data_IF_160731608534
#
_entry.id   IF_160731608534
#
_cell.length_a   1.000
_cell.length_b   1.000
_cell.length_c   1.000
_cell.angle_alpha   90.00
_cell.angle_beta   90.00
_cell.angle_gamma   90.00
#
_symmetry.space_group_name_H-M   'P 1'
#
loop_
_entity.id
_entity.type
_entity.pdbx_description
1 polymer ?
#
# COMPACT_ATOMS: atom_id res chain seq x y z
N UNK A 1 -9.19 42.34 -52.31
CA UNK A 1 -8.42 41.48 -51.64
C UNK A 1 -8.11 40.11 -52.68
N UNK A 2 -6.62 39.84 -53.04
CA UNK A 2 -6.51 38.89 -54.20
C UNK A 2 -7.15 37.67 -53.54
N UNK A 3 -7.81 36.89 -54.94
CA UNK A 3 -8.07 35.70 -55.26
C UNK A 3 -7.22 34.62 -54.27
N UNK A 4 -5.57 34.64 -55.05
CA UNK A 4 -3.93 34.29 -54.37
C UNK A 4 -3.90 33.84 -53.17
N UNK A 5 -4.30 35.05 -51.96
CA UNK A 5 -4.52 34.71 -50.64
C UNK A 5 -5.09 33.93 -50.18
N UNK A 6 -6.33 34.25 -50.26
CA UNK A 6 -7.77 32.92 -50.18
C UNK A 6 -7.22 31.41 -50.41
N UNK A 7 -6.35 30.98 -51.76
CA UNK A 7 -6.09 29.71 -51.96
C UNK A 7 -4.53 29.47 -51.16
N UNK A 8 -3.88 29.63 -50.49
CA UNK A 8 -2.93 30.06 -49.62
C UNK A 8 -3.40 29.53 -48.11
N UNK A 9 -4.54 30.38 -47.75
CA UNK A 9 -5.09 30.08 -46.81
C UNK A 9 -5.59 28.92 -46.63
N UNK A 10 -6.84 28.48 -47.68
CA UNK A 10 -7.04 27.46 -47.38
C UNK A 10 -7.02 25.93 -47.87
N UNK A 11 -6.44 25.56 -46.07
CA UNK A 11 -5.71 24.63 -46.15
C UNK A 11 -6.07 22.92 -46.45
N UNK A 12 -5.65 21.90 -45.61
CA UNK A 12 -6.04 20.64 -45.74
C UNK A 12 -7.93 20.67 -45.08
N UNK A 13 -8.79 19.90 -45.93
CA UNK A 13 -10.20 18.96 -46.15
C UNK A 13 -10.67 21.07 -46.33
N UNK A 14 -10.74 21.74 -46.44
CA UNK A 14 -11.51 23.29 -47.37
C UNK A 14 -11.66 24.34 -46.10
N UNK A 15 -11.02 23.82 -44.99
CA UNK A 15 -10.85 24.63 -43.47
C UNK A 15 -9.44 25.34 -43.88
N UNK A 16 -9.41 26.61 -43.11
CA UNK A 16 -8.04 27.24 -43.15
C UNK A 16 -6.70 26.35 -42.45
N UNK A 17 -5.91 26.58 -42.50
CA UNK A 17 -5.28 26.25 -41.71
C UNK A 17 -4.71 26.54 -39.98
N UNK A 18 -5.26 27.85 -39.60
CA UNK A 18 -5.48 27.87 -38.19
C UNK A 18 -6.23 27.44 -37.62
N UNK A 19 -7.62 26.94 -37.82
CA UNK A 19 -8.55 25.71 -37.52
C UNK A 19 -7.68 24.44 -36.85
N UNK A 20 -6.83 24.06 -37.92
CA UNK A 20 -6.28 22.61 -37.92
C UNK A 20 -5.11 22.78 -36.61
N UNK A 21 -4.26 24.04 -36.66
CA UNK A 21 -3.59 24.33 -35.09
C UNK A 21 -4.50 24.20 -34.22
N UNK A 22 -5.81 25.27 -34.18
CA UNK A 22 -6.25 25.45 -33.07
C UNK A 22 -6.93 24.15 -32.12
N UNK A 23 -7.65 23.21 -33.18
CA UNK A 23 -8.08 21.80 -33.15
C UNK A 23 -6.86 21.18 -32.26
N UNK A 24 -5.56 20.90 -33.12
CA UNK A 24 -4.84 20.00 -32.88
C UNK A 24 -4.04 20.46 -31.23
N UNK A 25 -3.95 22.18 -30.90
CA UNK A 25 -3.70 21.97 -29.67
C UNK A 25 -4.95 21.69 -28.50
N UNK A 26 -6.09 21.91 -28.63
CA UNK A 26 -7.09 21.39 -27.78
C UNK A 26 -6.75 19.73 -27.58
N UNK A 27 -6.97 19.52 -28.19
CA UNK A 27 -6.48 17.87 -28.23
C UNK A 27 -5.29 17.35 -27.22
N UNK A 28 -4.18 17.91 -28.15
CA UNK A 28 -2.66 17.84 -27.33
C UNK A 28 -2.76 18.04 -25.51
N UNK A 29 -4.26 19.60 -25.70
CA UNK A 29 -3.82 20.21 -24.06
C UNK A 29 -5.07 19.35 -23.39
N UNK A 30 -5.97 18.66 -23.48
CA UNK A 30 -6.58 17.83 -23.52
C UNK A 30 -5.98 16.19 -23.11
N UNK A 31 -5.26 15.80 -23.83
CA UNK A 31 -4.59 14.48 -23.74
C UNK A 31 -3.31 15.06 -22.65
N UNK A 32 -2.69 16.32 -22.57
CA UNK A 32 -1.51 16.85 -21.72
C UNK A 32 -2.08 16.12 -20.06
N UNK A 33 -3.87 17.09 -19.78
CA UNK A 33 -4.45 17.10 -18.96
C UNK A 33 -5.15 15.45 -18.24
N UNK A 34 -5.15 14.40 -19.43
CA UNK A 34 -5.30 13.42 -18.71
C UNK A 34 -4.35 12.67 -18.09
N UNK A 35 -3.24 12.71 -18.73
CA UNK A 35 -1.56 12.42 -18.38
C UNK A 35 -1.36 13.29 -17.03
N UNK A 36 -1.24 14.26 -17.01
CA UNK A 36 -1.30 15.29 -15.43
C UNK A 36 -2.23 14.40 -14.33
N UNK A 37 -3.20 13.85 -14.69
CA UNK A 37 -4.17 13.60 -13.74
C UNK A 37 -3.87 12.22 -12.97
N UNK A 38 -3.71 11.22 -14.13
CA UNK A 38 -3.02 9.85 -14.10
C UNK A 38 -1.25 10.03 -12.62
N UNK A 39 -0.77 11.09 -13.46
CA UNK A 39 0.78 11.10 -12.48
C UNK A 39 0.34 11.95 -11.43
N UNK A 40 -0.68 12.57 -11.22
CA UNK A 40 -1.06 12.62 -9.51
C UNK A 40 -1.47 12.04 -8.78
N UNK A 41 -1.95 11.25 -9.53
CA UNK A 41 -2.92 9.94 -8.56
C UNK A 41 -1.74 9.21 -8.28
N UNK A 42 -0.67 8.91 -8.81
CA UNK A 42 0.54 8.15 -8.48
C UNK A 42 1.57 8.86 -7.38
N UNK A 43 1.48 9.96 -7.65
CA UNK A 43 2.14 10.88 -6.74
C UNK A 43 1.68 11.26 -5.20
N UNK A 44 0.02 10.93 -5.34
CA UNK A 44 -0.69 10.94 -4.42
C UNK A 44 -0.49 9.91 -3.60
N UNK A 45 -0.72 8.48 -3.93
CA UNK A 45 -0.79 7.46 -3.47
C UNK A 45 1.04 7.13 -2.52
N UNK A 46 2.01 7.44 -3.65
CA UNK A 46 3.22 7.88 -2.36
C UNK A 46 3.40 8.51 -1.76
N UNK A 47 2.83 9.72 -1.62
CA UNK A 47 3.06 10.72 -0.61
C UNK A 47 2.18 9.68 0.37
N UNK A 48 0.92 9.34 0.35
CA UNK A 48 0.31 8.86 1.64
C UNK A 48 0.57 7.96 2.20
N UNK A 49 1.40 6.97 1.17
CA UNK A 49 2.38 5.73 1.51
C UNK A 49 3.75 6.42 2.80
N UNK A 50 4.50 7.50 2.43
CA UNK A 50 5.69 8.39 2.98
C UNK A 50 5.01 8.90 4.27
N UNK A 51 4.18 9.26 4.12
CA UNK A 51 2.83 10.00 5.77
C UNK A 51 2.66 9.25 6.43
N UNK A 52 2.22 7.67 6.02
CA UNK A 52 2.43 6.67 6.99
C UNK A 52 3.17 6.08 7.44
N UNK A 53 4.40 5.95 6.73
CA UNK A 53 5.61 5.38 7.51
C UNK A 53 6.25 6.75 8.02
N UNK A 54 6.42 7.50 8.25
CA UNK A 54 6.56 8.91 9.18
C UNK A 54 5.99 8.49 10.39
N UNK A 55 4.68 8.51 10.30
CA UNK A 55 3.86 8.53 11.08
C UNK A 55 4.08 6.78 11.84
N UNK A 56 4.37 6.07 11.71
CA UNK A 56 4.94 4.84 11.97
C UNK A 56 6.01 5.05 12.36
N UNK A 57 7.31 5.58 12.00
CA UNK A 57 8.30 5.81 12.73
C UNK A 57 8.02 6.71 14.01
N UNK A 58 7.75 7.22 14.00
CA UNK A 58 7.25 8.47 15.33
C UNK A 58 5.83 8.21 16.65
N UNK A 59 5.69 7.15 15.92
CA UNK A 59 4.64 6.44 17.24
C UNK A 59 5.66 5.15 18.12
N UNK A 60 6.15 6.08 19.38
CA UNK A 60 7.09 5.02 20.46
C UNK A 60 5.95 3.74 20.49
N UNK A 61 4.33 3.86 20.44
CA UNK A 61 3.76 2.99 21.25
C UNK A 61 4.16 1.52 20.14
N UNK A 62 3.36 1.78 18.78
CA UNK A 62 3.65 1.20 17.75
C UNK A 62 5.15 0.64 17.67
N UNK A 63 6.26 1.64 17.65
CA UNK A 63 7.82 1.15 18.08
C UNK A 63 8.17 -0.37 18.60
N UNK A 64 7.70 0.12 20.51
CA UNK A 64 7.69 -0.91 20.90
C UNK A 64 7.14 -2.25 20.78
N UNK A 65 5.96 -1.80 20.70
CA UNK A 65 5.21 -3.21 20.61
C UNK A 65 6.05 -4.11 18.99
N UNK A 66 6.15 -3.75 18.23
CA UNK A 66 6.77 -4.11 17.08
C UNK A 66 8.11 -4.86 17.49
N UNK A 67 9.47 -4.43 18.66
CA UNK A 67 10.43 -4.92 19.19
C UNK A 67 10.16 -5.84 19.74
N UNK A 68 8.99 -6.13 20.64
CA UNK A 68 8.65 -7.17 21.37
C UNK A 68 7.65 -8.26 20.77
N UNK A 69 7.61 -8.02 19.24
CA UNK A 69 6.91 -8.86 18.48
C UNK A 69 8.26 -9.48 17.91
N UNK A 70 9.10 -8.83 17.44
CA UNK A 70 10.25 -9.38 16.82
C UNK A 70 11.24 -10.16 18.04
N UNK A 71 11.32 -9.79 19.13
CA UNK A 71 12.07 -10.21 20.62
C UNK A 71 11.24 -12.03 20.62
N UNK A 72 9.95 -11.83 20.76
CA UNK A 72 9.43 -12.85 21.06
C UNK A 72 9.53 -14.20 19.76
N UNK A 73 9.40 -13.62 18.66
CA UNK A 73 9.69 -13.95 17.43
C UNK A 73 11.04 -15.09 17.63
N UNK A 74 12.07 -14.26 17.73
CA UNK A 74 13.71 -14.16 18.29
C UNK A 74 13.66 -15.31 19.20
N UNK A 75 12.62 -15.34 20.16
CA UNK A 75 13.22 -16.58 21.36
C UNK A 75 12.18 -17.79 20.84
N UNK A 76 11.73 -17.83 19.59
CA UNK A 76 10.50 -19.30 19.09
C UNK A 76 9.72 -18.93 20.03
N UNK A 77 9.31 -17.97 20.84
CA UNK A 77 7.95 -18.17 21.53
C UNK A 77 6.83 -18.12 20.32
N UNK A 78 5.27 -19.35 20.30
CA UNK A 78 4.75 -19.13 20.11
C UNK A 78 3.85 -17.89 20.01
N UNK A 79 3.40 -17.46 19.30
CA UNK A 79 1.94 -15.92 19.32
C UNK A 79 0.93 -16.87 20.01
N UNK A 80 0.75 -17.91 19.63
CA UNK A 80 -0.87 -18.76 19.66
C UNK A 80 -0.54 -18.68 21.52
N UNK A 81 0.16 -19.03 22.30
CA UNK A 81 -0.03 -18.74 23.72
C UNK A 81 -0.97 -17.80 24.47
N UNK A 82 -0.61 -15.99 23.17
CA UNK A 82 -1.24 -15.27 24.20
C UNK A 82 -2.82 -15.06 23.25
N UNK A 83 -3.20 -16.08 22.74
CA UNK A 83 -4.81 -16.03 22.33
C UNK A 83 -5.79 -15.77 23.79
N UNK A 84 -5.77 -16.80 24.34
CA UNK A 84 -6.74 -17.06 25.60
C UNK A 84 -7.32 -16.43 26.29
N UNK A 85 -8.55 -16.10 26.82
CA UNK A 85 -9.01 -14.84 26.79
C UNK A 85 -8.84 -14.58 28.72
N UNK A 86 -8.04 -15.90 29.07
CA UNK A 86 -7.83 -16.30 30.38
C UNK A 86 -6.46 -15.72 31.49
N UNK A 87 -5.69 -14.93 30.77
CA UNK A 87 -4.25 -14.36 30.76
C UNK A 87 -4.53 -13.30 32.23
N UNK A 88 -3.89 -13.74 33.42
CA UNK A 88 -3.63 -13.49 34.65
C UNK A 88 -2.63 -12.37 34.93
N UNK A 89 -1.15 -12.59 34.17
CA UNK A 89 -0.89 -11.67 34.48
C UNK A 89 -0.66 -10.64 33.66
N UNK A 90 -0.23 -9.35 33.81
CA UNK A 90 -0.35 -8.04 33.11
C UNK A 90 0.45 -7.93 31.99
N UNK A 91 2.00 -8.84 32.24
CA UNK A 91 2.62 -8.69 31.47
C UNK A 91 2.50 -9.86 29.78
N UNK A 92 1.53 -10.76 30.03
CA UNK A 92 0.79 -11.67 29.35
C UNK A 92 -0.09 -10.80 28.69
N UNK A 93 -1.17 -9.71 28.90
CA UNK A 93 -1.93 -9.27 28.67
C UNK A 93 -1.45 -8.18 27.54
N UNK A 94 -0.21 -7.53 27.89
CA UNK A 94 0.18 -6.18 27.57
C UNK A 94 1.14 -7.14 26.61
N UNK A 95 1.67 -8.13 26.62
CA UNK A 95 1.90 -8.62 25.39
C UNK A 95 1.26 -9.06 24.09
N UNK A 96 0.06 -9.64 24.70
CA UNK A 96 -1.44 -10.11 23.64
C UNK A 96 -1.44 -8.75 22.66
N UNK A 97 -1.56 -7.44 23.49
CA UNK A 97 -1.83 -5.99 23.26
C UNK A 97 -1.38 -5.78 22.27
N UNK A 98 0.47 -6.00 22.25
CA UNK A 98 1.47 -5.87 21.44
C UNK A 98 1.53 -6.22 20.01
N UNK A 99 0.74 -7.55 20.31
CA UNK A 99 0.69 -8.56 18.96
C UNK A 99 -0.27 -8.26 18.44
N UNK A 100 -1.44 -7.37 19.08
CA UNK A 100 -2.64 -7.35 17.98
C UNK A 100 -2.53 -5.81 17.26
N UNK A 101 -1.79 -5.29 17.85
CA UNK A 101 -1.65 -3.65 17.72
C UNK A 101 -0.93 -3.57 16.17
N UNK A 102 0.38 -4.69 16.82
CA UNK A 102 1.03 -4.57 15.56
C UNK A 102 0.42 -5.44 14.19
N UNK A 103 -0.63 -6.41 14.33
CA UNK A 103 -1.44 -6.55 13.30
C UNK A 103 -2.05 -6.00 13.02
N UNK A 104 -2.79 -5.79 13.79
CA UNK A 104 -3.69 -4.62 13.05
C UNK A 104 -3.47 -3.39 11.73
N UNK A 105 -2.44 -2.73 12.82
CA UNK A 105 -1.13 -2.07 11.63
C UNK A 105 -0.99 -2.53 10.23
N UNK A 106 -0.63 -3.61 10.29
CA UNK A 106 -0.06 -4.45 8.91
C UNK A 106 -1.39 -5.06 8.11
N UNK A 107 -2.48 -5.19 9.07
CA UNK A 107 -3.71 -5.53 8.23
C UNK A 107 -4.20 -3.92 7.67
N UNK A 108 -4.23 -2.25 8.21
CA UNK A 108 -4.84 -1.31 8.12
C UNK A 108 -4.13 -1.34 6.57
N UNK A 109 -2.35 -1.19 6.70
CA UNK A 109 -1.82 -0.97 5.83
C UNK A 109 -1.62 -1.88 4.25
N UNK A 110 -2.03 -3.57 4.08
CA UNK A 110 -2.40 -4.50 3.56
C UNK A 110 -3.76 -4.17 2.87
N UNK A 111 -4.91 -3.74 3.00
CA UNK A 111 -6.38 -2.98 2.85
C UNK A 111 -5.55 -1.63 2.58
N UNK A 112 -5.14 -1.07 2.84
CA UNK A 112 -4.53 0.40 1.72
C UNK A 112 -3.75 0.34 0.96
N UNK A 113 -3.05 -1.02 0.80
CA UNK A 113 -2.28 -1.29 -0.66
C UNK A 113 -3.43 -2.19 -1.62
N UNK A 114 -4.26 -2.86 -1.11
CA UNK A 114 -5.06 -3.63 -1.92
C UNK A 114 -5.99 -2.61 -2.63
N UNK A 115 -6.71 -1.18 -2.03
CA UNK A 115 -7.32 -0.60 -2.59
C UNK A 115 -6.67 0.47 -3.06
N UNK A 116 -5.36 0.33 -3.70
CA UNK A 116 -4.58 1.35 -4.01
C UNK A 116 -4.59 2.87 -3.72
N UNK A 117 -4.47 3.00 -2.26
CA UNK A 117 -4.69 3.83 -1.35
C UNK A 117 -3.08 4.17 -1.48
N UNK A 118 -2.36 3.08 -1.35
CA UNK A 118 -0.83 3.19 -0.99
C UNK A 118 0.23 2.17 -2.12
N UNK A 119 1.19 2.90 -2.68
CA UNK A 119 2.13 2.35 -3.64
C UNK A 119 3.03 1.25 -2.77
N UNK A 120 2.63 -0.23 -3.45
CA UNK A 120 3.09 -1.30 -2.74
C UNK A 120 4.19 -1.37 -3.42
N UNK A 121 4.93 -1.06 -4.40
CA UNK A 121 5.99 -1.33 -5.30
C UNK A 121 7.34 -0.65 -4.10
N UNK A 122 6.63 0.90 -4.05
CA UNK A 122 7.71 1.21 -2.42
C UNK A 122 7.68 0.77 -1.47
N UNK A 123 6.40 0.28 -0.67
CA UNK A 123 6.79 -0.20 0.41
C UNK A 123 7.02 -1.37 0.47
N UNK A 124 6.75 -2.62 -0.70
CA UNK A 124 7.41 -3.49 -0.46
C UNK A 124 8.90 -4.05 -0.84
N UNK A 125 8.92 -2.89 -1.35
CA UNK A 125 10.96 -2.61 -1.54
C UNK A 125 11.65 -2.51 0.07
N UNK A 126 10.70 -1.71 0.92
CA UNK A 126 11.01 -1.57 2.11
C UNK A 126 10.80 -2.12 3.29
N UNK A 127 9.86 -3.01 2.95
CA UNK A 127 9.37 -3.81 4.04
C UNK A 127 9.03 -4.91 4.05
N UNK A 128 9.52 -5.75 2.69
CA UNK A 128 8.97 -6.97 2.30
C UNK A 128 9.34 -8.00 3.37
N UNK A 129 10.54 -7.61 3.71
CA UNK A 129 11.00 -8.91 5.14
C UNK A 129 10.45 -9.12 6.45
N UNK A 130 10.35 -7.62 6.52
CA UNK A 130 9.55 -7.72 7.59
C UNK A 130 7.99 -7.81 8.10
N UNK A 131 7.49 -7.46 7.02
CA UNK A 131 5.91 -8.38 6.63
C UNK A 131 5.56 -9.54 6.53
N UNK A 132 7.08 -10.43 6.18
CA UNK A 132 6.87 -11.35 5.89
C UNK A 132 7.46 -11.96 7.37
N UNK A 133 8.23 -11.57 7.65
CA UNK A 133 8.47 -12.21 9.39
C UNK A 133 7.78 -11.78 10.54
N UNK A 134 6.87 -10.61 10.71
CA UNK A 134 5.69 -10.65 11.70
C UNK A 134 4.29 -11.49 10.95
N UNK A 135 4.15 -12.05 9.87
CA UNK A 135 2.72 -12.89 9.46
C UNK A 135 3.43 -14.63 9.53
N UNK A 136 4.70 -14.60 9.45
CA UNK A 136 5.64 -16.36 10.16
C UNK A 136 5.12 -15.99 11.32
N UNK A 137 5.39 -15.14 12.43
CA UNK A 137 5.24 -15.25 14.02
C UNK A 137 3.91 -15.19 14.23
N UNK A 138 2.87 -14.42 13.21
CA UNK A 138 1.97 -14.34 13.66
C UNK A 138 0.39 -15.29 13.26
N UNK A 139 1.31 -15.92 12.28
CA UNK A 139 0.34 -17.07 11.29
C UNK A 139 -0.40 -18.16 12.44
N UNK A 140 -0.36 -18.37 13.44
CA UNK A 140 -0.53 -19.29 14.72
C UNK A 140 -1.48 -18.63 15.09
N UNK A 141 -0.96 -17.33 15.90
CA UNK A 141 -1.95 -16.55 16.71
C UNK A 141 -3.46 -16.37 15.74
N UNK A 142 -3.12 -16.14 14.71
CA UNK A 142 -4.54 -15.08 14.01
C UNK A 142 -5.16 -16.71 13.36
N UNK A 143 -4.53 -17.51 13.45
CA UNK A 143 -5.38 -19.02 12.97
C UNK A 143 -6.48 -19.33 14.43
N UNK A 144 -5.81 -19.47 15.86
CA UNK A 144 -6.45 -19.56 16.88
C UNK A 144 -7.28 -18.65 17.38
N UNK A 145 -7.11 -17.62 16.65
CA UNK A 145 -8.39 -16.11 16.88
C UNK A 145 -9.37 -16.49 16.25
N UNK A 146 -9.47 -16.69 15.03
CA UNK A 146 -10.29 -16.94 13.81
C UNK A 146 -10.99 -18.40 14.24
N UNK A 147 -10.41 -19.46 14.69
CA UNK A 147 -10.81 -20.76 15.76
C UNK A 147 -11.78 -20.10 16.90
N UNK A 148 -11.43 -19.78 17.69
CA UNK A 148 -12.27 -19.04 18.69
C UNK A 148 -13.47 -18.25 18.27
N UNK A 149 -12.98 -17.19 17.50
CA UNK A 149 -14.16 -16.32 16.77
C UNK A 149 -14.92 -16.78 16.28
N UNK A 150 -14.15 -18.04 15.32
CA UNK A 150 -15.65 -18.51 14.36
C UNK A 150 -15.87 -17.71 13.16
N UNK A 151 -14.80 -16.56 12.73
CA UNK A 151 -14.60 -15.73 11.52
C UNK A 151 -13.03 -16.20 10.93
N UNK A 152 -13.07 -16.48 9.86
CA UNK A 152 -12.33 -16.62 9.27
C UNK A 152 -11.29 -15.42 8.04
N UNK A 153 -12.36 -13.90 8.64
CA UNK A 153 -12.02 -12.76 8.27
C UNK A 153 -11.07 -11.93 8.59
N UNK A 154 -10.57 -12.55 9.99
CA UNK A 154 -9.49 -11.70 10.97
C UNK A 154 -8.27 -11.68 10.28
N UNK A 155 -7.73 -10.42 10.08
CA UNK A 155 -6.50 -10.13 9.55
C UNK A 155 -6.21 -10.88 7.70
N UNK A 156 -7.13 -11.13 7.25
CA UNK A 156 -7.24 -11.66 6.04
C UNK A 156 -6.04 -10.59 5.08
N UNK A 157 -6.19 -9.50 5.13
CA UNK A 157 -5.77 -8.59 4.17
C UNK A 157 -3.88 -8.99 4.48
N UNK A 158 -3.50 -8.60 5.30
CA UNK A 158 -1.55 -9.07 5.63
C UNK A 158 -1.98 -10.55 5.75
N UNK A 159 -2.95 -11.67 5.39
CA UNK A 159 -2.32 -12.70 5.44
C UNK A 159 -2.39 -12.92 3.07
N UNK A 160 -3.19 -11.88 2.69
CA UNK A 160 -3.11 -12.30 1.22
C UNK A 160 -2.09 -11.44 0.79
N UNK A 161 -1.54 -10.35 1.79
CA UNK A 161 -0.38 -9.88 0.93
C UNK A 161 1.02 -10.36 1.24
N UNK A 162 0.91 -11.34 2.20
CA UNK A 162 1.92 -11.95 2.70
C UNK A 162 2.25 -12.93 1.17
N UNK A 163 1.14 -13.73 1.23
CA UNK A 163 1.03 -14.80 0.53
C UNK A 163 1.48 -14.39 -1.18
N UNK A 164 1.12 -12.96 -1.76
CA UNK A 164 1.58 -12.39 -2.53
C UNK A 164 3.09 -12.01 -2.88
N UNK A 165 3.47 -11.93 -1.99
CA UNK A 165 4.78 -11.43 -1.77
C UNK A 165 5.77 -12.55 -1.09
N UNK A 166 5.19 -13.54 -0.48
CA UNK A 166 6.17 -15.09 -0.67
C UNK A 166 5.99 -15.64 -2.15
N UNK A 167 5.45 -15.42 -2.90
CA UNK A 167 5.32 -15.72 -4.75
C UNK A 167 6.38 -14.89 -5.42
N UNK A 168 6.12 -13.89 -5.11
CA UNK A 168 6.91 -12.94 -5.87
C UNK A 168 8.10 -12.23 -4.88
N UNK A 169 9.22 -12.66 -4.55
CA UNK A 169 10.32 -11.71 -3.32
C UNK A 169 10.78 -10.69 -4.32
N UNK A 170 11.26 -9.63 -3.28
CA UNK A 170 11.79 -8.63 -3.77
C UNK A 170 13.10 -9.14 -4.64
N UNK A 171 13.30 -8.49 -6.17
CA UNK A 171 14.51 -9.19 -7.23
C UNK A 171 15.61 -7.96 -6.51
N UNK A 172 16.60 -8.28 -6.33
CA UNK A 172 17.30 -6.86 -6.16
C UNK A 172 17.61 -6.26 -7.48
N UNK A 173 17.62 -4.86 -7.89
CA UNK A 173 18.10 -4.24 -8.80
C UNK A 173 19.12 -4.83 -9.46
N UNK A 174 18.76 -5.11 -10.34
CA UNK A 174 20.55 -5.65 -11.32
C UNK A 174 20.88 -4.40 -11.80
#
# INVERSE_FOLDING_TARGET
MDCQQIAKTVGWLGETWGFWIQTGAFLISALAGVAVIYYNGKQGRTKALIDLIIQQKTDHKLLEATQMVFRLHRNNIQFSRYVPSNLTADEEIATREAIIMVLNNHEFIALGIRQGAFDEKIYKRMQCSNVLKVWDAARGFVHEVRRMEKKDTFFQEIEQLAERWKKSPVTPDK
#
